data_IF_645350279885
#
_entry.id   IF_645350279885
#
_cell.length_a   1.000
_cell.length_b   1.000
_cell.length_c   1.000
_cell.angle_alpha   90.00
_cell.angle_beta   90.00
_cell.angle_gamma   90.00
#
_symmetry.space_group_name_H-M   'P 1'
#
loop_
_entity.id
_entity.type
_entity.pdbx_description
1 polymer ?
#
# COMPACT_ATOMS: atom_id res chain seq x y z
N UNK A 1 16.87 -0.86 0.29
CA UNK A 1 18.43 -0.50 0.69
C UNK A 1 18.01 -0.70 2.07
N UNK A 2 18.55 -1.05 2.97
CA UNK A 2 19.74 -2.55 2.54
C UNK A 2 19.25 -3.58 3.23
N UNK A 3 20.26 -4.84 3.08
CA UNK A 3 20.00 -6.07 3.68
C UNK A 3 19.90 -7.12 2.49
N UNK A 4 20.77 -8.47 2.72
CA UNK A 4 20.86 -9.18 1.76
C UNK A 4 19.85 -10.42 1.98
N UNK A 5 18.71 -10.37 2.33
CA UNK A 5 17.91 -11.49 2.71
C UNK A 5 16.75 -11.97 1.53
N UNK A 6 16.93 -11.07 0.59
CA UNK A 6 16.00 -11.29 -0.09
C UNK A 6 15.04 -12.10 -1.48
N UNK A 7 16.31 -13.23 -1.67
CA UNK A 7 15.90 -13.79 -2.67
C UNK A 7 14.46 -14.95 -2.72
N UNK A 8 14.57 -15.11 -1.33
CA UNK A 8 13.39 -16.30 -0.94
C UNK A 8 12.10 -15.31 -0.77
N UNK A 9 12.47 -14.36 -0.52
CA UNK A 9 10.86 -13.46 -0.33
C UNK A 9 10.84 -12.70 -1.66
N UNK A 10 11.94 -12.10 -2.65
CA UNK A 10 11.35 -12.17 -4.19
C UNK A 10 10.70 -12.59 -4.88
N UNK A 11 10.97 -14.48 -4.68
CA UNK A 11 9.67 -15.44 -5.07
C UNK A 11 8.57 -15.35 -4.60
N UNK A 12 8.36 -14.73 -3.30
CA UNK A 12 7.01 -15.16 -2.57
C UNK A 12 6.09 -14.12 -2.98
N UNK A 13 6.55 -12.57 -3.09
CA UNK A 13 5.87 -11.78 -3.66
C UNK A 13 5.69 -10.82 -4.72
N UNK A 14 6.99 -11.11 -6.08
CA UNK A 14 6.71 -10.71 -6.67
C UNK A 14 7.09 -9.01 -7.24
N UNK A 15 7.31 -8.20 -6.07
CA UNK A 15 7.83 -7.36 -6.46
C UNK A 15 9.26 -6.48 -6.94
N UNK A 16 8.66 -5.80 -8.38
CA UNK A 16 9.69 -5.58 -8.90
C UNK A 16 9.85 -4.22 -9.48
N UNK A 17 10.88 -2.90 -8.76
CA UNK A 17 10.96 -1.75 -8.35
C UNK A 17 11.48 -0.97 -9.83
N UNK A 18 11.46 -1.79 -11.10
CA UNK A 18 11.48 -0.85 -12.42
C UNK A 18 10.49 -0.10 -12.82
N UNK A 19 9.43 -0.09 -12.76
CA UNK A 19 8.49 0.01 -12.91
C UNK A 19 7.19 0.46 -12.36
N UNK A 20 7.14 0.67 -11.57
CA UNK A 20 6.12 0.80 -10.15
C UNK A 20 4.81 0.13 -10.08
N UNK A 21 4.71 -0.78 -11.00
CA UNK A 21 3.61 -1.95 -10.91
C UNK A 21 3.64 -3.43 -10.23
N UNK A 22 2.15 -3.33 -9.66
CA UNK A 22 1.66 -4.52 -9.06
C UNK A 22 1.25 -6.02 -9.44
N UNK A 23 1.34 -6.85 -9.21
CA UNK A 23 1.04 -8.27 -10.10
C UNK A 23 0.14 -8.63 -8.76
N UNK A 24 -0.79 -9.39 -8.98
CA UNK A 24 -2.00 -10.08 -8.53
C UNK A 24 -2.31 -11.15 -9.01
N UNK A 25 -2.25 -12.73 -8.30
CA UNK A 25 -2.06 -13.65 -8.68
C UNK A 25 -3.52 -14.23 -9.65
N UNK A 26 -4.48 -13.57 -9.34
CA UNK A 26 -5.67 -14.00 -10.29
C UNK A 26 -5.77 -13.39 -11.68
N UNK A 27 -4.40 -12.30 -11.84
CA UNK A 27 -4.66 -11.36 -13.16
C UNK A 27 -3.48 -11.93 -14.17
N UNK A 28 -3.94 -12.71 -15.08
CA UNK A 28 -3.20 -13.24 -16.00
C UNK A 28 -3.72 -13.35 -17.34
N UNK A 29 -2.90 -13.30 -18.15
CA UNK A 29 -3.10 -13.43 -19.67
C UNK A 29 -2.04 -14.72 -20.44
N UNK A 30 -3.07 -15.34 -20.62
CA UNK A 30 -1.99 -16.63 -21.52
C UNK A 30 -1.54 -16.26 -22.86
N UNK A 31 -0.37 -16.53 -22.98
CA UNK A 31 0.70 -16.44 -24.31
C UNK A 31 0.29 -16.94 -25.76
N UNK A 32 0.84 -16.52 -26.67
CA UNK A 32 0.66 -17.36 -27.97
C UNK A 32 1.30 -18.73 -27.77
N UNK A 33 2.58 -19.06 -27.02
CA UNK A 33 2.95 -20.05 -26.64
C UNK A 33 2.50 -20.94 -25.17
N UNK A 34 1.23 -20.96 -25.11
CA UNK A 34 0.54 -21.17 -23.85
C UNK A 34 1.53 -21.26 -22.39
N UNK A 35 2.21 -20.18 -22.22
CA UNK A 35 2.49 -19.69 -21.13
C UNK A 35 1.71 -18.30 -20.25
N UNK A 36 1.87 -18.68 -19.09
CA UNK A 36 0.57 -17.80 -18.69
C UNK A 36 1.64 -16.53 -17.80
N UNK A 37 1.33 -15.38 -17.84
CA UNK A 37 2.34 -14.53 -17.25
C UNK A 37 1.33 -13.02 -16.45
N UNK A 38 1.72 -12.90 -15.64
CA UNK A 38 0.81 -12.08 -14.91
C UNK A 38 0.78 -10.45 -15.11
N UNK A 39 -0.39 -10.32 -15.35
CA UNK A 39 -0.19 -8.77 -15.93
C UNK A 39 0.00 -7.85 -14.74
N UNK A 40 0.59 -6.45 -15.31
CA UNK A 40 0.98 -5.47 -13.74
C UNK A 40 -0.09 -4.72 -14.29
N UNK A 41 -0.22 -4.47 -13.07
CA UNK A 41 -1.56 -3.20 -12.56
C UNK A 41 -1.31 -2.37 -11.55
N UNK A 42 -1.54 -0.74 -12.37
CA UNK A 42 -1.20 0.36 -11.62
C UNK A 42 -1.91 0.45 -10.23
N UNK A 43 -1.02 0.91 -9.26
CA UNK A 43 -1.77 0.98 -7.94
C UNK A 43 -3.35 1.79 -7.44
N UNK A 44 -3.37 2.60 -8.87
CA UNK A 44 -4.71 3.71 -8.26
C UNK A 44 -5.58 2.74 -9.09
N UNK A 45 -5.95 1.99 -9.56
CA UNK A 45 -7.21 0.93 -9.51
C UNK A 45 -7.46 0.14 -8.50
N UNK A 46 -6.48 -0.10 -7.63
CA UNK A 46 -6.61 -1.55 -7.16
C UNK A 46 -6.81 -1.00 -5.11
N UNK A 47 -8.61 -1.30 -4.94
CA UNK A 47 -8.27 -1.55 -3.34
C UNK A 47 -7.65 -2.54 -2.23
N UNK A 48 -7.57 -2.29 -1.39
CA UNK A 48 -6.91 -3.18 -0.64
C UNK A 48 -8.26 -4.13 0.24
N UNK A 49 -8.35 -5.03 0.36
CA UNK A 49 -9.62 -6.01 1.31
C UNK A 49 -8.98 -7.09 2.72
N UNK A 50 -8.10 -7.00 2.70
CA UNK A 50 -7.37 -7.51 3.84
C UNK A 50 -5.85 -6.97 3.97
N UNK A 51 -5.76 -6.30 5.35
CA UNK A 51 -4.31 -6.16 5.61
C UNK A 51 -3.62 -6.81 6.40
N UNK A 52 -2.02 -7.81 6.23
CA UNK A 52 -1.55 -8.21 7.03
C UNK A 52 -0.97 -7.80 8.06
N UNK A 53 -1.66 -7.64 8.93
CA UNK A 53 -0.74 -6.90 10.22
C UNK A 53 0.71 -7.54 10.92
N UNK A 54 1.72 -7.31 10.64
CA UNK A 54 2.93 -6.94 11.15
C UNK A 54 3.06 -5.71 12.56
N UNK A 55 4.19 -6.31 12.98
CA UNK A 55 4.51 -5.25 14.80
C UNK A 55 4.85 -3.65 13.80
N UNK A 56 5.15 -3.65 12.88
CA UNK A 56 5.29 -2.41 12.45
C UNK A 56 4.56 -1.80 11.60
N UNK A 57 3.89 -2.70 11.17
CA UNK A 57 2.54 -2.31 10.46
C UNK A 57 1.84 -1.91 11.72
N UNK A 58 1.55 -2.17 12.82
CA UNK A 58 0.64 -1.53 13.29
C UNK A 58 1.11 -0.48 14.58
N UNK A 59 2.36 -0.11 14.89
CA UNK A 59 3.19 1.16 15.03
C UNK A 59 2.87 1.95 14.09
N UNK A 60 3.24 2.12 12.97
CA UNK A 60 2.87 2.88 11.61
C UNK A 60 1.02 3.34 11.66
N UNK A 61 0.28 2.04 11.79
CA UNK A 61 -0.85 3.12 11.75
C UNK A 61 -1.81 3.29 13.06
N UNK A 62 -1.38 3.25 14.19
CA UNK A 62 -1.41 4.33 14.96
C UNK A 62 -0.71 5.09 15.25
N UNK A 63 0.64 5.90 14.94
CA UNK A 63 0.84 6.82 14.47
C UNK A 63 0.21 7.89 13.41
N UNK A 64 -0.45 7.59 12.47
CA UNK A 64 -0.76 8.12 11.24
C UNK A 64 -2.34 8.21 11.62
N UNK A 65 -2.58 7.16 12.83
CA UNK A 65 -4.40 7.44 13.64
C UNK A 65 -4.24 8.79 14.48
N UNK A 66 -2.76 9.18 15.28
CA UNK A 66 -2.70 10.11 16.11
C UNK A 66 -2.68 11.34 15.43
N UNK A 67 -1.85 11.23 14.30
CA UNK A 67 -1.53 12.61 13.28
C UNK A 67 -3.22 13.28 13.41
N UNK A 68 -3.91 12.58 12.37
CA UNK A 68 -5.18 12.68 12.05
C UNK A 68 -6.20 13.07 13.30
N UNK A 69 -5.77 13.39 14.12
CA UNK A 69 -6.58 13.18 15.21
C UNK A 69 -6.07 14.48 15.59
N UNK A 70 -4.89 14.70 15.39
CA UNK A 70 -4.70 16.06 15.74
C UNK A 70 -4.69 17.50 15.27
N UNK A 71 -5.04 16.92 13.76
CA UNK A 71 -5.33 17.85 12.92
C UNK A 71 -6.48 18.12 12.64
N UNK A 72 -7.76 17.07 13.19
CA UNK A 72 -9.32 17.39 13.37
C UNK A 72 -9.37 18.31 13.86
N UNK A 73 -8.57 18.52 15.79
CA UNK A 73 -8.95 19.14 16.88
C UNK A 73 -8.63 20.56 16.36
N UNK A 74 -7.58 20.85 15.43
CA UNK A 74 -6.71 22.32 15.43
C UNK A 74 -8.08 22.88 13.85
N UNK A 75 -9.06 22.24 13.17
CA UNK A 75 -10.09 22.54 12.91
C UNK A 75 -11.13 23.03 13.61
N UNK A 76 -11.28 22.15 14.05
CA UNK A 76 -12.33 22.89 15.03
C UNK A 76 -12.23 23.98 16.23
N UNK A 77 -11.21 24.48 16.69
CA UNK A 77 -10.78 25.59 17.22
C UNK A 77 -10.37 26.92 16.47
N UNK A 78 -10.59 27.27 15.44
CA UNK A 78 -10.66 28.47 14.59
C UNK A 78 -11.99 28.72 14.26
N UNK A 79 -12.37 28.09 13.63
CA UNK A 79 -13.60 28.57 12.64
C UNK A 79 -15.02 28.70 13.67
N UNK A 80 -15.12 29.16 14.75
CA UNK A 80 -16.19 29.50 15.74
C UNK A 80 -15.94 30.73 16.80
N UNK A 81 -15.75 31.75 15.87
CA UNK A 81 -15.61 32.92 16.73
C UNK A 81 -16.72 33.93 16.16
N UNK A 82 -17.78 34.11 16.28
CA UNK A 82 -18.61 34.74 15.55
C UNK A 82 -18.30 36.18 15.90
N UNK A 83 -18.00 37.20 14.53
CA UNK A 83 -18.08 38.66 15.47
C UNK A 83 -19.40 38.85 15.89
N UNK A 84 -19.47 39.65 16.98
CA UNK A 84 -20.70 40.42 17.44
C UNK A 84 -21.62 41.01 16.21
#
# INVERSE_FOLDING_TARGET
>A
MSVALLLHLKNKYNVRFVKWVIHVESIICEKVNRSTVNIGINTSNIAIMKLKLNKDRKTFLEQKGKDRSAKKRKFMNEDVIPPL
#
